data_IF_988112441731
#
_entry.id   IF_988112441731
#
_cell.length_a   1.000
_cell.length_b   1.000
_cell.length_c   1.000
_cell.angle_alpha   90.00
_cell.angle_beta   90.00
_cell.angle_gamma   90.00
#
_symmetry.space_group_name_H-M   'P 1'
#
loop_
_entity.id
_entity.type
_entity.pdbx_description
1 polymer ?
#
# COMPACT_ATOMS: atom_id res chain seq x y z
N UNK A 1 29.43 2.07 8.46
CA UNK A 1 29.13 1.84 7.56
C UNK A 1 28.27 2.29 7.38
N UNK A 2 27.96 2.09 7.52
CA UNK A 2 27.64 2.02 6.62
C UNK A 2 26.92 1.62 5.99
N UNK A 3 26.91 1.33 6.41
CA UNK A 3 26.83 0.73 5.18
C UNK A 3 25.31 0.79 4.95
N UNK A 4 24.84 0.79 5.09
CA UNK A 4 23.90 0.88 5.07
C UNK A 4 23.23 1.54 4.29
N UNK A 5 23.69 1.60 4.25
CA UNK A 5 22.97 2.62 3.87
C UNK A 5 23.08 3.05 2.50
N UNK A 6 22.78 2.34 2.24
CA UNK A 6 22.44 2.24 0.66
C UNK A 6 21.39 1.79 0.07
N UNK A 7 21.62 1.17 0.71
CA UNK A 7 20.51 0.24 0.09
C UNK A 7 19.21 0.38 -0.63
N UNK A 8 18.17 1.39 -0.56
CA UNK A 8 17.18 1.81 -0.45
C UNK A 8 17.41 1.73 -2.23
N UNK A 9 17.85 2.21 -2.83
CA UNK A 9 17.75 2.00 -4.14
C UNK A 9 16.98 0.80 -4.34
N UNK A 10 17.45 -0.79 -4.17
CA UNK A 10 16.84 -1.82 -4.35
C UNK A 10 15.43 -1.98 -4.51
N UNK A 11 14.75 -3.34 -4.73
CA UNK A 11 13.13 -3.45 -4.85
C UNK A 11 12.74 -3.41 -3.35
N UNK A 12 11.32 -2.92 -2.96
CA UNK A 12 10.52 -2.57 -1.64
C UNK A 12 10.47 -3.91 -1.55
N UNK A 13 10.70 -4.46 -0.31
CA UNK A 13 10.68 -5.63 0.32
C UNK A 13 8.89 -5.10 0.86
N UNK A 14 8.21 -6.74 1.14
CA UNK A 14 7.06 -7.36 1.41
C UNK A 14 6.86 -6.14 3.01
N UNK A 15 7.86 -5.90 3.66
CA UNK A 15 7.54 -5.26 5.01
C UNK A 15 7.50 -3.49 4.28
N UNK A 16 8.29 -3.18 3.91
CA UNK A 16 8.29 -1.66 3.22
C UNK A 16 7.35 -1.48 2.64
N UNK A 17 6.51 -2.04 1.60
CA UNK A 17 5.07 -2.06 0.90
C UNK A 17 4.49 -2.15 2.00
N UNK A 18 4.04 -3.46 3.02
CA UNK A 18 3.02 -3.01 3.95
C UNK A 18 3.25 -1.83 4.59
N UNK A 19 4.02 -1.25 4.97
CA UNK A 19 4.04 0.09 5.89
C UNK A 19 4.01 1.11 5.33
N UNK A 20 4.36 1.46 4.15
CA UNK A 20 3.45 2.50 3.24
C UNK A 20 2.53 2.34 3.25
N UNK A 21 1.89 1.45 2.76
CA UNK A 21 0.28 0.95 2.38
C UNK A 21 -0.35 1.11 3.93
N UNK A 22 -0.03 0.49 4.94
CA UNK A 22 -0.46 1.01 6.12
C UNK A 22 -0.65 2.36 6.39
N UNK A 23 0.75 3.22 6.72
CA UNK A 23 0.79 4.33 6.63
C UNK A 23 -0.13 5.45 5.88
N UNK A 24 -0.09 5.06 4.78
CA UNK A 24 -1.25 6.01 3.58
C UNK A 24 -2.56 5.63 4.24
N UNK A 25 -3.16 4.57 4.25
CA UNK A 25 -4.52 4.34 5.15
C UNK A 25 -5.05 4.52 5.79
N UNK A 26 -3.98 4.79 7.10
CA UNK A 26 -4.19 5.04 8.54
C UNK A 26 -4.61 6.57 7.96
N UNK A 27 -4.07 7.39 7.66
CA UNK A 27 -4.05 8.93 7.39
C UNK A 27 -5.73 8.68 6.65
N UNK A 28 -5.75 8.21 5.61
CA UNK A 28 -7.21 7.87 4.91
C UNK A 28 -8.23 7.75 5.89
N UNK A 29 -8.18 6.96 6.83
CA UNK A 29 -9.55 6.46 7.81
C UNK A 29 -9.09 6.93 8.83
N UNK A 30 -7.75 7.74 9.48
CA UNK A 30 -7.77 8.73 10.24
C UNK A 30 -7.26 7.56 11.98
N UNK A 31 -7.42 6.55 11.62
CA UNK A 31 -7.27 5.64 12.58
C UNK A 31 -5.12 5.20 12.96
N UNK A 32 -5.08 4.79 14.20
CA UNK A 32 -4.10 4.63 14.61
C UNK A 32 -3.39 3.54 13.78
N UNK A 33 -1.81 3.75 13.06
CA UNK A 33 -1.46 2.75 12.18
C UNK A 33 -1.17 1.49 12.82
N UNK A 34 -0.82 1.37 14.30
CA UNK A 34 -1.02 0.08 14.64
C UNK A 34 -2.48 -0.97 14.56
N UNK A 35 -3.23 -0.27 14.21
CA UNK A 35 -4.68 -0.73 14.49
C UNK A 35 -4.93 -2.00 13.36
N UNK A 36 -3.74 -1.96 12.10
CA UNK A 36 -3.90 -2.38 10.92
C UNK A 36 -3.01 -2.84 10.54
N UNK A 37 -3.60 -4.36 10.38
CA UNK A 37 -2.50 -5.78 9.84
C UNK A 37 -3.30 -6.07 8.69
N UNK A 38 -2.06 -7.02 8.35
CA UNK A 38 -2.02 -7.80 7.00
C UNK A 38 -3.23 -8.23 6.73
N UNK A 39 -3.84 -8.82 7.82
CA UNK A 39 -5.10 -9.81 7.05
C UNK A 39 -6.34 -8.74 7.25
N UNK A 40 -6.66 -7.91 7.37
CA UNK A 40 -7.69 -6.92 7.68
C UNK A 40 -8.12 -6.90 6.48
N UNK A 41 -9.86 -7.20 6.32
CA UNK A 41 -10.39 -7.09 5.59
C UNK A 41 -10.96 -5.41 5.38
N UNK A 42 -10.72 -4.77 4.07
CA UNK A 42 -10.49 -3.25 4.18
C UNK A 42 -11.87 -2.56 4.15
N UNK A 43 -13.05 -3.71 4.22
CA UNK A 43 -14.71 -3.45 4.35
C UNK A 43 -15.12 -3.93 5.30
N UNK A 44 -14.86 -4.83 5.91
CA UNK A 44 -14.70 -5.77 6.95
C UNK A 44 -14.61 -5.28 8.49
N UNK A 45 -13.13 -5.07 8.16
CA UNK A 45 -12.46 -4.96 9.84
C UNK A 45 -11.95 -3.41 9.65
N UNK A 46 -11.88 -2.63 8.60
CA UNK A 46 -11.15 -1.26 8.46
C UNK A 46 -12.43 -0.15 8.11
N UNK A 47 -13.33 -0.87 7.08
CA UNK A 47 -14.53 -0.45 7.14
C UNK A 47 -14.46 0.97 6.36
N UNK A 48 -13.50 0.33 5.35
CA UNK A 48 -12.97 1.60 3.94
C UNK A 48 -13.83 0.99 3.39
N UNK A 49 -14.36 2.47 2.58
CA UNK A 49 -15.49 2.50 1.09
C UNK A 49 -14.43 2.77 0.12
N UNK A 50 -15.40 2.15 -1.01
CA UNK A 50 -14.94 2.89 -2.46
C UNK A 50 -13.94 4.02 -2.78
N UNK A 51 -14.27 4.51 -2.35
CA UNK A 51 -13.70 6.15 -1.95
C UNK A 51 -12.04 6.09 -1.09
N UNK A 52 -12.22 5.32 0.03
CA UNK A 52 -11.02 5.45 0.57
C UNK A 52 -10.04 4.32 -0.14
N UNK A 53 -10.32 3.30 -0.72
CA UNK A 53 -9.56 2.69 -1.50
C UNK A 53 -8.94 3.24 -2.87
N UNK A 54 -10.09 4.33 -3.43
CA UNK A 54 -9.38 5.19 -4.61
C UNK A 54 -8.57 6.09 -4.26
N UNK A 55 -8.26 6.25 -3.12
CA UNK A 55 -7.66 7.64 -2.47
C UNK A 55 -6.36 6.69 -2.10
N UNK A 56 -6.79 5.74 -1.74
CA UNK A 56 -5.12 4.61 -1.07
C UNK A 56 -4.62 4.69 -2.48
N UNK A 57 -5.29 4.21 -3.43
CA UNK A 57 -4.78 3.73 -4.95
C UNK A 57 -4.16 4.96 -5.59
N UNK A 58 -4.20 6.52 -5.51
CA UNK A 58 -3.90 7.28 -6.01
C UNK A 58 -2.50 8.14 -4.85
N UNK A 59 -2.88 7.23 -3.62
CA UNK A 59 -1.36 7.72 -2.96
C UNK A 59 -0.61 7.03 -3.25
N UNK A 60 -0.76 5.86 -3.45
CA UNK A 60 0.14 4.89 -3.96
C UNK A 60 0.80 5.08 -5.35
N UNK A 61 -0.04 5.08 -6.19
CA UNK A 61 0.14 5.92 -7.21
C UNK A 61 1.48 7.12 -7.18
N UNK A 62 1.30 7.68 -6.31
CA UNK A 62 2.25 9.21 -6.44
C UNK A 62 3.42 8.90 -5.65
N UNK A 63 3.20 8.05 -4.42
CA UNK A 63 4.93 7.54 -4.15
C UNK A 63 5.31 6.60 -4.69
N UNK A 64 4.72 5.50 -5.23
CA UNK A 64 5.70 4.72 -5.70
C UNK A 64 5.75 4.52 -7.50
N UNK A 65 5.27 5.90 -7.80
CA UNK A 65 5.34 6.41 -9.28
C UNK A 65 6.71 7.22 -9.39
N UNK A 66 7.17 7.51 -8.59
CA UNK A 66 8.94 8.16 -8.33
C UNK A 66 9.61 6.88 -8.44
N UNK A 67 9.77 5.84 -8.03
CA UNK A 67 10.30 5.21 -8.38
C UNK A 67 10.33 3.81 -8.83
N UNK A 68 8.88 3.43 -9.26
CA UNK A 68 8.77 2.68 -10.27
C UNK A 68 7.97 3.19 -11.54
N UNK A 69 8.85 3.72 -12.64
CA UNK A 69 7.60 4.69 -13.64
C UNK A 69 6.48 3.43 -14.22
N UNK A 70 5.48 4.50 -14.47
CA UNK A 70 4.23 3.20 -14.74
C UNK A 70 3.61 2.93 -13.89
N UNK A 71 3.88 2.85 -12.50
CA UNK A 71 3.10 2.04 -11.91
C UNK A 71 1.80 2.62 -11.85
N UNK A 72 0.91 1.92 -12.16
CA UNK A 72 -0.70 2.22 -12.01
C UNK A 72 -1.37 1.00 -11.27
N UNK A 73 -2.67 1.65 -10.67
CA UNK A 73 -3.58 0.53 -9.90
C UNK A 73 -5.01 0.40 -10.86
N UNK A 74 -5.41 0.10 -11.40
CA UNK A 74 -6.66 -0.10 -12.27
C UNK A 74 -7.52 -0.19 -11.21
N UNK A 75 -8.83 0.71 -11.87
CA UNK A 75 -10.15 0.48 -11.40
C UNK A 75 -11.01 -1.36 -10.83
N UNK A 76 -10.51 -2.02 -12.10
CA UNK A 76 -10.91 -3.03 -11.85
C UNK A 76 -9.92 -3.73 -10.70
N UNK A 77 -8.66 -3.49 -10.72
CA UNK A 77 -7.47 -4.76 -9.71
C UNK A 77 -8.38 -4.21 -8.48
N UNK A 78 -9.02 -3.05 -7.99
CA UNK A 78 -9.36 -2.62 -7.00
C UNK A 78 -10.26 -3.43 -6.11
N UNK A 79 -11.31 -4.30 -6.99
CA UNK A 79 -12.39 -4.42 -6.85
C UNK A 79 -12.23 -5.87 -6.33
N UNK A 80 -10.79 -6.42 -6.84
CA UNK A 80 -10.00 -8.00 -5.94
C UNK A 80 -8.82 -8.04 -5.16
N UNK A 81 -8.63 -6.30 -4.70
CA UNK A 81 -8.14 -6.12 -3.63
C UNK A 81 -9.14 -6.06 -2.26
N UNK A 82 -9.28 -7.04 -1.73
CA UNK A 82 -10.20 -7.29 -0.37
C UNK A 82 -9.26 -6.87 0.98
N UNK A 83 -8.09 -7.80 0.95
CA UNK A 83 -7.23 -7.52 2.68
C UNK A 83 -6.36 -6.57 2.43
N UNK A 84 -5.72 -5.81 3.10
CA UNK A 84 -4.12 -5.24 3.15
C UNK A 84 -3.59 -5.81 2.39
N UNK A 85 -3.55 -7.42 2.86
CA UNK A 85 -2.37 -8.31 1.73
C UNK A 85 -2.51 -8.52 0.74
N UNK A 86 -3.95 -8.04 0.39
CA UNK A 86 -4.19 -8.33 -1.13
C UNK A 86 -3.12 -6.79 -1.97
N UNK A 87 -3.17 -6.36 -1.25
CA UNK A 87 -3.02 -4.89 -1.71
C UNK A 87 -1.17 -4.95 -1.92
N UNK A 88 -1.35 -5.06 -0.68
CA UNK A 88 0.94 -5.61 -0.48
C UNK A 88 1.48 -6.55 -1.48
N UNK A 89 0.08 -7.31 -1.89
CA UNK A 89 0.64 -8.67 -2.94
C UNK A 89 0.97 -8.15 -4.45
N UNK A 90 -0.18 -6.90 -4.99
CA UNK A 90 -0.33 -6.21 -5.82
C UNK A 90 0.71 -5.22 -6.10
N UNK A 91 0.94 -4.27 -5.12
CA UNK A 91 2.09 -3.68 -5.29
C UNK A 91 3.38 -4.29 -5.12
N UNK A 92 3.40 -5.64 -4.67
CA UNK A 92 5.15 -6.32 -4.94
C UNK A 92 5.11 -6.88 -6.02
N UNK A 93 3.71 -7.52 -7.11
CA UNK A 93 4.38 -8.11 -8.12
C UNK A 93 4.48 -6.80 -9.38
N UNK A 94 4.37 -5.63 -9.05
CA UNK A 94 4.41 -4.14 -10.01
C UNK A 94 5.75 -3.40 -9.38
N UNK A 95 6.09 -3.90 -9.01
CA UNK A 95 7.92 -2.96 -8.22
C UNK A 95 8.71 -3.51 -8.47
#
# INVERSE_FOLDING_TARGET
>A
MPAETHVERGPLDRQQVFELIRDRLADILEVEPSTIHEGDSFTDDLEADSLALIELAEALEEELGERTVGFRIEDEDLEDIKTVRDAVDYVLARV
#
